data_IF_931609780169
#
_entry.id   IF_931609780169
#
_cell.length_a   1.000
_cell.length_b   1.000
_cell.length_c   1.000
_cell.angle_alpha   90.00
_cell.angle_beta   90.00
_cell.angle_gamma   90.00
#
_symmetry.space_group_name_H-M   'P 1'
#
loop_
_entity.id
_entity.type
_entity.pdbx_description
1 polymer ?
#
# COMPACT_ATOMS: atom_id res chain seq x y z
N UNK A 1 -0.60 1.10 34.56
CA UNK A 1 -1.03 1.99 33.40
C UNK A 1 -2.14 1.61 32.62
N UNK A 2 -3.05 1.64 32.12
CA UNK A 2 -4.17 1.22 31.56
C UNK A 2 -3.74 1.38 30.34
N UNK A 3 -4.17 -0.06 29.54
CA UNK A 3 -3.94 -0.43 28.03
C UNK A 3 -4.41 0.51 27.17
N UNK A 4 -5.78 0.96 27.29
CA UNK A 4 -6.09 2.71 26.64
C UNK A 4 -5.41 3.80 26.40
N UNK A 5 -4.74 4.05 27.70
CA UNK A 5 -3.50 5.21 27.46
C UNK A 5 -2.50 4.58 26.99
N UNK A 6 -1.87 3.70 26.94
CA UNK A 6 -1.10 3.37 26.34
C UNK A 6 -0.94 3.12 24.30
N UNK A 7 -1.92 2.70 24.37
CA UNK A 7 -2.61 2.78 22.58
C UNK A 7 -3.09 4.13 22.24
N UNK A 8 -3.32 5.08 23.35
CA UNK A 8 -3.80 6.15 22.27
C UNK A 8 -2.51 7.13 22.44
N UNK A 9 -1.48 6.94 23.34
CA UNK A 9 0.42 7.59 23.29
C UNK A 9 0.74 6.65 22.00
N UNK A 10 0.57 5.86 21.61
CA UNK A 10 1.47 4.85 20.36
C UNK A 10 0.70 5.36 19.21
N UNK A 11 -0.61 5.63 19.18
CA UNK A 11 -1.49 6.53 17.78
C UNK A 11 -0.84 7.53 17.66
N UNK A 12 -0.89 8.56 18.78
CA UNK A 12 -0.39 9.72 18.08
C UNK A 12 1.19 9.90 17.73
N UNK A 13 2.45 9.09 18.24
CA UNK A 13 3.34 9.23 17.59
C UNK A 13 3.00 8.50 15.87
N UNK A 14 2.57 7.88 15.79
CA UNK A 14 2.07 6.86 14.52
C UNK A 14 1.88 8.54 13.82
N UNK A 15 0.76 8.94 14.06
CA UNK A 15 -0.21 9.78 13.44
C UNK A 15 0.83 11.13 13.10
N UNK A 16 1.93 11.47 14.32
CA UNK A 16 3.28 12.53 14.08
C UNK A 16 4.05 12.46 12.93
N UNK A 17 4.64 10.55 13.07
CA UNK A 17 5.93 10.33 12.12
C UNK A 17 4.76 10.30 10.52
N UNK A 18 3.55 10.09 10.21
CA UNK A 18 3.36 10.47 8.70
C UNK A 18 2.98 11.82 8.66
N UNK A 19 2.17 12.62 9.80
CA UNK A 19 2.19 13.84 9.44
C UNK A 19 3.71 14.55 8.59
N UNK A 20 4.72 14.38 9.37
CA UNK A 20 5.93 14.65 9.37
C UNK A 20 6.38 14.57 7.96
N UNK A 21 6.35 13.46 7.12
CA UNK A 21 6.70 12.84 6.06
C UNK A 21 5.62 13.29 4.84
N UNK A 22 4.11 13.73 4.95
CA UNK A 22 4.00 14.02 4.43
C UNK A 22 3.60 15.54 4.02
N UNK A 23 4.60 16.33 5.25
CA UNK A 23 4.61 17.48 4.58
C UNK A 23 6.18 18.00 3.99
N UNK A 24 6.93 16.64 4.02
CA UNK A 24 8.55 16.61 3.66
C UNK A 24 9.43 17.22 4.72
N UNK A 25 9.27 17.34 6.10
CA UNK A 25 9.61 17.82 7.09
C UNK A 25 10.55 16.55 7.55
N UNK A 26 11.85 17.17 8.10
CA UNK A 26 12.89 16.63 8.48
C UNK A 26 11.98 15.19 9.68
N UNK A 27 12.54 14.11 9.48
CA UNK A 27 12.18 13.08 10.61
C UNK A 27 12.83 12.51 11.50
N UNK A 28 12.69 12.81 12.85
CA UNK A 28 13.44 12.47 13.34
C UNK A 28 12.60 12.24 15.24
N UNK A 29 13.32 11.45 16.38
CA UNK A 29 12.38 11.29 17.34
C UNK A 29 11.73 12.51 17.84
N UNK A 30 12.68 13.74 18.30
CA UNK A 30 12.46 15.30 18.53
C UNK A 30 11.28 15.89 17.58
N UNK A 31 11.23 15.57 16.22
CA UNK A 31 10.18 16.34 15.70
C UNK A 31 8.76 15.54 15.54
N UNK A 32 8.69 14.28 16.14
CA UNK A 32 7.81 13.35 16.05
C UNK A 32 7.25 13.43 17.46
N UNK A 33 8.11 13.56 19.17
CA UNK A 33 7.67 13.72 19.56
C UNK A 33 7.15 15.39 19.81
N UNK A 34 7.54 16.14 19.30
CA UNK A 34 7.11 17.61 19.67
C UNK A 34 5.60 17.48 19.09
N UNK A 35 5.54 16.94 17.68
CA UNK A 35 4.36 17.06 17.17
C UNK A 35 3.20 16.05 17.64
N UNK A 36 3.60 14.94 18.39
CA UNK A 36 2.77 14.57 19.11
C UNK A 36 2.42 15.34 20.35
N UNK A 37 3.17 16.10 20.79
CA UNK A 37 2.81 16.61 22.48
C UNK A 37 3.43 15.63 23.23
N UNK A 38 4.40 15.47 22.85
CA UNK A 38 5.13 13.99 23.87
C UNK A 38 6.33 14.20 24.51
N UNK A 39 7.17 13.52 25.49
CA UNK A 39 8.46 14.26 26.10
C UNK A 39 9.63 13.26 25.51
N UNK A 40 10.66 13.13 24.83
CA UNK A 40 11.25 13.02 24.36
C UNK A 40 11.37 11.53 24.54
N UNK A 41 11.49 11.26 25.95
CA UNK A 41 12.32 9.65 26.06
C UNK A 41 10.39 9.06 26.10
N UNK A 42 9.12 9.99 26.15
CA UNK A 42 8.06 8.73 25.64
C UNK A 42 8.14 7.81 24.16
N UNK A 43 9.30 8.39 23.64
CA UNK A 43 9.44 7.75 22.07
C UNK A 43 9.52 6.50 22.03
N UNK A 44 11.05 6.37 23.29
CA UNK A 44 12.00 5.29 23.61
C UNK A 44 11.21 3.80 24.50
N UNK A 45 9.36 4.05 24.96
CA UNK A 45 8.84 3.48 25.56
C UNK A 45 7.93 2.80 24.34
N UNK A 46 7.72 2.80 23.24
CA UNK A 46 6.93 2.45 22.05
C UNK A 46 7.95 1.64 20.95
N UNK A 47 8.99 2.41 20.62
CA UNK A 47 9.79 2.06 19.47
C UNK A 47 10.74 2.67 20.27
N UNK A 48 12.12 1.24 19.37
CA UNK A 48 13.36 1.01 19.64
C UNK A 48 14.25 2.62 18.92
N UNK A 49 13.82 2.56 17.38
CA UNK A 49 14.52 3.29 16.65
C UNK A 49 13.30 3.75 15.58
N UNK A 50 13.69 4.30 14.78
CA UNK A 50 12.84 4.97 13.67
C UNK A 50 12.56 4.12 12.47
N UNK A 51 12.92 3.13 12.22
CA UNK A 51 12.57 1.60 11.71
C UNK A 51 11.68 1.19 12.15
N UNK A 52 11.25 1.14 13.16
CA UNK A 52 10.16 0.63 13.93
C UNK A 52 8.85 1.28 13.98
N UNK A 53 9.18 2.87 14.16
CA UNK A 53 7.86 3.72 13.90
C UNK A 53 7.56 3.58 12.46
N UNK A 54 8.40 3.56 11.63
CA UNK A 54 8.46 3.37 10.23
C UNK A 54 7.49 2.42 9.25
N UNK A 55 8.01 1.13 9.75
CA UNK A 55 6.90 0.18 9.62
C UNK A 55 5.38 -0.32 10.05
N UNK A 56 5.44 0.43 11.30
CA UNK A 56 3.93 0.39 11.63
C UNK A 56 3.15 1.30 11.50
N UNK A 57 3.86 2.64 10.50
CA UNK A 57 3.05 4.07 10.31
C UNK A 57 2.52 3.57 8.70
N UNK A 58 3.30 2.45 7.96
CA UNK A 58 2.92 1.82 6.73
C UNK A 58 2.05 1.15 7.08
N UNK A 59 2.24 0.19 8.00
CA UNK A 59 0.80 -1.11 8.28
C UNK A 59 -0.41 -0.74 8.42
N UNK A 60 0.11 0.47 9.42
CA UNK A 60 -1.11 1.23 9.50
C UNK A 60 -2.05 1.54 8.41
N UNK A 61 -0.80 2.56 7.87
CA UNK A 61 -1.68 3.33 6.46
C UNK A 61 -2.41 1.87 5.59
N UNK A 62 -1.62 0.68 4.97
CA UNK A 62 -2.05 0.14 4.42
C UNK A 62 -3.42 -0.86 5.20
N UNK A 63 -3.50 -0.80 6.26
CA UNK A 63 -4.60 -1.33 7.32
C UNK A 63 -5.83 -0.36 6.79
N UNK A 64 -5.72 0.82 7.27
CA UNK A 64 -6.24 2.22 7.18
C UNK A 64 -7.19 2.17 5.56
N UNK A 65 -6.08 1.82 4.50
CA UNK A 65 -6.62 1.97 2.83
C UNK A 65 -6.98 0.19 2.89
N UNK A 66 -7.10 -0.85 3.47
CA UNK A 66 -7.74 -2.21 3.81
C UNK A 66 -9.10 -1.40 4.09
N UNK A 67 -9.15 -1.14 4.82
CA UNK A 67 -10.95 -0.98 5.53
C UNK A 67 -11.48 -0.06 4.47
N UNK A 68 -10.90 1.06 4.17
CA UNK A 68 -11.61 1.25 2.60
C UNK A 68 -11.89 0.69 1.38
N UNK A 69 -10.86 -0.21 1.49
CA UNK A 69 -11.36 -0.81 0.01
C UNK A 69 -12.16 -2.14 0.56
N UNK A 70 -12.35 -2.21 1.18
CA UNK A 70 -13.29 -3.55 1.63
C UNK A 70 -14.56 -3.02 1.46
N UNK A 71 -15.08 -1.83 1.60
CA UNK A 71 -16.85 -1.55 1.52
C UNK A 71 -16.10 -1.20 -0.18
N UNK A 72 -15.22 -0.43 -0.74
CA UNK A 72 -15.50 0.30 -1.87
C UNK A 72 -15.90 -1.10 -3.21
N UNK A 73 -14.64 -2.26 -2.65
CA UNK A 73 -14.43 -2.97 -3.80
C UNK A 73 -15.16 -4.33 -3.43
N UNK A 74 -16.38 -3.97 -3.00
CA UNK A 74 -17.23 -5.54 -2.59
C UNK A 74 -18.33 -5.13 -3.42
N UNK A 75 -18.41 -4.04 -4.29
CA UNK A 75 -19.58 -3.50 -5.50
C UNK A 75 -18.91 -3.67 -6.49
N UNK A 76 -17.52 -4.37 -6.99
CA UNK A 76 -16.77 -3.65 -7.94
C UNK A 76 -17.22 -5.36 -8.62
N UNK A 77 -17.48 -5.51 -10.22
CA UNK A 77 -17.88 -7.30 -10.53
C UNK A 77 -17.28 -6.67 -12.27
N UNK A 78 -16.57 -7.81 -12.41
CA UNK A 78 -16.41 -9.17 -12.29
C UNK A 78 -15.13 -8.96 -10.97
N UNK A 79 -15.15 -9.88 -10.43
CA UNK A 79 -13.68 -10.25 -8.99
C UNK A 79 -12.82 -9.51 -9.59
N UNK A 80 -12.22 -9.81 -10.70
CA UNK A 80 -10.87 -9.70 -11.35
C UNK A 80 -10.75 -8.31 -11.18
N UNK A 81 -11.85 -7.24 -12.06
CA UNK A 81 -11.62 -6.02 -11.71
C UNK A 81 -11.07 -5.45 -10.47
N UNK A 82 -11.65 -5.80 -9.48
CA UNK A 82 -11.25 -5.45 -7.97
C UNK A 82 -9.39 -5.62 -7.81
N UNK A 83 -8.99 -6.40 -8.28
CA UNK A 83 -7.58 -6.06 -7.98
C UNK A 83 -6.68 -4.91 -8.80
N UNK A 84 -7.21 -4.91 -10.29
CA UNK A 84 -7.07 -3.50 -11.04
C UNK A 84 -7.23 -2.24 -10.14
N UNK A 85 -8.10 -2.54 -9.65
CA UNK A 85 -9.03 -0.72 -9.11
C UNK A 85 -8.13 -1.17 -7.37
N UNK A 86 -7.59 -2.00 -7.29
CA UNK A 86 -6.67 -2.02 -5.89
C UNK A 86 -5.61 -1.18 -6.08
N UNK A 87 -4.65 -1.97 -7.10
CA UNK A 87 -3.93 -1.43 -7.63
C UNK A 87 -3.50 -0.20 -8.22
N UNK A 88 -4.51 0.19 -8.49
CA UNK A 88 -4.87 1.88 -9.11
C UNK A 88 -4.72 2.73 -7.22
N UNK A 89 -5.47 2.08 -6.73
CA UNK A 89 -5.76 3.04 -5.45
C UNK A 89 -4.86 2.86 -4.60
N UNK A 90 -3.66 1.79 -4.43
CA UNK A 90 -2.29 1.69 -3.71
C UNK A 90 -1.68 2.77 -4.21
N UNK A 91 -1.57 2.70 -5.39
CA UNK A 91 -0.89 4.12 -6.64
C UNK A 91 -1.00 5.06 -5.63
N UNK A 92 -2.73 5.78 -6.21
CA UNK A 92 -3.28 6.98 -5.57
C UNK A 92 -2.86 7.65 -4.21
N UNK A 93 -3.43 6.24 -3.50
CA UNK A 93 -2.72 6.55 -1.90
C UNK A 93 -1.07 7.33 -1.51
N UNK A 94 -0.23 6.97 -2.44
CA UNK A 94 0.88 7.21 -2.19
C UNK A 94 1.12 7.76 -3.27
N UNK A 95 0.49 8.94 -3.88
CA UNK A 95 1.07 9.96 -4.83
C UNK A 95 1.31 11.03 -4.19
N UNK A 96 1.31 11.23 -3.25
CA UNK A 96 1.64 12.90 -2.70
C UNK A 96 3.31 12.71 -2.94
N UNK A 97 3.86 13.57 -3.37
CA UNK A 97 5.67 13.87 -4.11
C UNK A 97 6.26 13.23 -2.89
N UNK A 98 5.97 14.14 -1.43
CA UNK A 98 6.74 14.23 -0.38
C UNK A 98 6.86 12.28 0.61
N UNK A 99 6.15 11.73 0.23
CA UNK A 99 5.23 10.76 0.49
C UNK A 99 5.87 9.76 0.07
N UNK A 100 6.10 9.72 -1.54
CA UNK A 100 6.63 8.70 -2.55
C UNK A 100 8.22 8.90 -2.36
N UNK A 101 8.79 10.37 -2.12
CA UNK A 101 9.95 10.22 -2.33
C UNK A 101 10.63 9.77 -0.80
N UNK A 102 9.84 9.68 0.47
CA UNK A 102 10.16 9.20 1.56
C UNK A 102 10.26 7.50 1.51
N UNK A 103 9.16 7.19 0.71
CA UNK A 103 9.00 5.70 0.46
C UNK A 103 10.12 5.17 -0.35
N UNK A 104 10.40 6.05 -1.99
CA UNK A 104 11.68 5.84 -2.41
C UNK A 104 12.80 5.02 -1.77
N UNK A 105 13.35 6.60 -0.43
CA UNK A 105 14.46 6.34 0.13
C UNK A 105 14.35 5.39 1.49
N UNK A 106 13.10 4.77 1.67
CA UNK A 106 13.19 3.37 2.59
C UNK A 106 12.64 1.92 2.27
N UNK A 107 13.24 1.72 1.07
CA UNK A 107 12.44 0.56 0.36
C UNK A 107 12.65 -0.79 0.82
N UNK A 108 13.48 -0.87 1.90
CA UNK A 108 13.62 -2.30 2.81
C UNK A 108 12.20 -2.19 3.45
N UNK A 109 12.00 -1.24 4.34
CA UNK A 109 11.09 -0.61 5.63
C UNK A 109 9.92 -1.20 4.88
N UNK A 110 9.32 -0.90 3.23
CA UNK A 110 8.31 -0.99 2.85
C UNK A 110 8.17 -2.15 2.40
N UNK A 111 9.45 -2.92 1.76
CA UNK A 111 9.03 -4.51 1.51
C UNK A 111 8.46 -5.24 2.58
N UNK A 112 9.54 -4.79 4.01
CA UNK A 112 8.78 -5.62 5.57
C UNK A 112 7.08 -5.05 5.39
N UNK A 113 6.45 -4.06 5.25
CA UNK A 113 5.64 -3.75 5.39
C UNK A 113 4.63 -4.74 4.54
N UNK A 114 5.01 -4.64 3.16
CA UNK A 114 4.21 -5.21 2.33
C UNK A 114 4.45 -7.09 2.82
N UNK A 115 5.73 -7.18 3.03
CA UNK A 115 5.23 -8.76 3.16
C UNK A 115 4.25 -8.88 4.64
N UNK A 116 4.38 -8.09 5.83
CA UNK A 116 3.97 -8.24 6.59
C UNK A 116 1.57 -8.30 6.29
N UNK A 117 1.62 -7.55 5.10
CA UNK A 117 0.21 -6.96 4.60
C UNK A 117 -0.06 -8.51 3.99
N UNK A 118 0.81 -9.28 3.83
CA UNK A 118 0.59 -9.86 2.41
C UNK A 118 -0.74 -11.26 2.96
N UNK A 119 -1.05 -11.34 3.75
CA UNK A 119 -1.88 -12.69 3.98
C UNK A 119 -3.26 -11.72 3.55
N UNK A 120 -3.67 -10.20 3.85
CA UNK A 120 -4.73 -9.20 3.57
C UNK A 120 -4.68 -9.12 2.08
N UNK A 121 -3.60 -9.01 1.23
CA UNK A 121 -3.51 -9.23 0.16
C UNK A 121 -3.64 -10.96 -0.85
N UNK A 122 -3.26 -11.84 -0.12
CA UNK A 122 -3.95 -12.78 -0.66
C UNK A 122 -5.42 -13.31 -0.86
N UNK A 123 -5.88 -12.79 0.43
CA UNK A 123 -7.13 -13.14 0.54
C UNK A 123 -8.11 -12.19 -0.52
N UNK A 124 -7.91 -11.24 -1.09
CA UNK A 124 -7.94 -10.27 -1.75
C UNK A 124 -7.73 -10.87 -3.19
N UNK A 125 -6.82 -11.18 -3.85
CA UNK A 125 -6.53 -12.40 -4.74
C UNK A 125 -7.43 -13.64 -4.48
N UNK A 126 -7.63 -14.02 -4.00
CA UNK A 126 -8.38 -15.54 -3.78
C UNK A 126 -10.11 -15.57 -3.96
N UNK A 127 -10.28 -13.81 -3.16
CA UNK A 127 -11.36 -13.73 -3.72
C UNK A 127 -12.01 -13.82 -5.67
N UNK A 128 -10.77 -12.77 -5.85
CA UNK A 128 -10.76 -11.97 -7.46
C UNK A 128 -10.70 -13.32 -8.08
N UNK A 129 -9.84 -14.52 -7.85
CA UNK A 129 -9.53 -15.91 -8.59
C UNK A 129 -10.80 -16.85 -8.62
N UNK A 130 -11.69 -16.83 -7.38
CA UNK A 130 -12.86 -17.72 -7.06
C UNK A 130 -13.50 -17.35 -8.15
N UNK A 131 -14.00 -16.69 -9.12
CA UNK A 131 -14.76 -16.63 -9.69
C UNK A 131 -14.18 -16.63 -11.21
N UNK A 132 -12.84 -16.63 -11.27
CA UNK A 132 -12.41 -16.64 -12.52
C UNK A 132 -11.76 -18.14 -13.38
N UNK A 133 -12.12 -18.69 -13.67
CA UNK A 133 -11.18 -19.75 -14.22
C UNK A 133 -9.88 -20.16 -14.78
N UNK A 134 -8.89 -18.97 -13.85
CA UNK A 134 -7.53 -19.01 -14.15
C UNK A 134 -6.82 -20.39 -13.44
N UNK A 135 -6.36 -20.79 -14.44
CA UNK A 135 -5.44 -22.07 -14.03
C UNK A 135 -4.31 -21.70 -13.48
N UNK A 136 -4.10 -20.91 -12.82
CA UNK A 136 -2.40 -20.40 -12.29
C UNK A 136 -2.68 -19.85 -10.91
N UNK A 137 -3.23 -20.22 -10.39
CA UNK A 137 -3.52 -19.87 -9.06
C UNK A 137 -4.40 -21.33 -8.12
N UNK A 138 -3.93 -22.06 -8.39
CA UNK A 138 -4.33 -23.63 -7.38
C UNK A 138 -3.46 -22.97 -6.38
N UNK A 139 -4.25 -23.34 -5.20
CA UNK A 139 -4.12 -23.41 -3.93
C UNK A 139 -2.40 -23.84 -3.25
N UNK A 140 -1.18 -23.67 -4.10
CA UNK A 140 -0.91 -25.16 -3.28
C UNK A 140 0.49 -24.26 -3.09
N UNK A 141 1.19 -23.49 -3.26
CA UNK A 141 2.25 -22.88 -3.04
C UNK A 141 3.16 -21.34 -2.29
N UNK A 142 3.43 -21.33 -1.23
CA UNK A 142 3.62 -20.47 -0.31
C UNK A 142 4.52 -19.86 -1.19
N UNK A 143 5.87 -20.37 -1.71
CA UNK A 143 6.50 -20.26 -2.58
C UNK A 143 6.46 -19.23 -3.87
N UNK A 144 5.24 -19.20 -4.45
CA UNK A 144 4.12 -18.43 -5.55
C UNK A 144 4.21 -17.19 -4.81
N UNK A 145 3.58 -17.48 -3.72
CA UNK A 145 2.95 -15.95 -3.41
C UNK A 145 3.94 -15.11 -2.63
N UNK A 146 5.25 -15.53 -2.30
CA UNK A 146 6.14 -14.52 -1.85
C UNK A 146 6.97 -14.45 -3.10
N UNK A 147 7.14 -15.05 -4.29
CA UNK A 147 7.67 -14.61 -5.55
C UNK A 147 6.47 -13.56 -6.35
N UNK A 148 5.56 -14.08 -6.06
CA UNK A 148 4.13 -13.06 -6.58
C UNK A 148 4.46 -11.24 -5.81
N UNK A 149 4.33 -11.53 -4.14
CA UNK A 149 4.81 -10.10 -3.55
C UNK A 149 5.96 -9.42 -3.72
N UNK A 150 7.16 -9.76 -4.21
CA UNK A 150 8.44 -9.73 -4.55
C UNK A 150 8.26 -8.84 -5.65
N UNK A 151 7.68 -9.71 -7.02
CA UNK A 151 7.22 -8.47 -8.29
C UNK A 151 6.41 -7.65 -8.16
N UNK A 152 5.40 -7.52 -7.19
CA UNK A 152 4.85 -6.57 -6.97
C UNK A 152 5.13 -5.13 -5.94
N UNK A 153 5.76 -5.75 -5.22
CA UNK A 153 7.23 -4.59 -4.34
C UNK A 153 8.12 -4.00 -5.87
N UNK A 154 8.59 -4.77 -6.40
CA UNK A 154 9.39 -4.04 -7.17
C UNK A 154 8.77 -3.25 -7.91
N UNK A 155 7.52 -3.28 -8.76
CA UNK A 155 6.28 -2.85 -9.70
C UNK A 155 6.53 -1.89 -8.72
N UNK A 156 6.30 -1.68 -7.56
CA UNK A 156 5.95 -0.89 -6.89
C UNK A 156 7.22 0.33 -6.38
N UNK A 157 7.76 0.12 -6.63
CA UNK A 157 9.21 0.70 -6.35
C UNK A 157 9.67 1.51 -7.46
N UNK A 158 9.11 0.58 -9.11
CA UNK A 158 9.27 1.13 -10.41
C UNK A 158 8.08 2.92 -10.25
N UNK A 159 6.46 2.19 -9.87
CA UNK A 159 5.59 3.40 -9.50
C UNK A 159 5.73 4.43 -8.86
N UNK A 160 6.60 4.29 -8.05
CA UNK A 160 6.95 5.64 -7.17
C UNK A 160 7.58 6.52 -8.22
N UNK A 161 8.75 5.36 -8.85
CA UNK A 161 10.36 6.67 -9.28
C UNK A 161 9.19 7.48 -10.52
N UNK A 162 8.70 7.11 -11.10
CA UNK A 162 7.57 7.38 -12.04
C UNK A 162 6.70 8.63 -11.67
N UNK A 163 6.15 8.38 -10.53
CA UNK A 163 5.42 9.46 -9.68
C UNK A 163 6.54 10.71 -9.07
N UNK A 164 7.55 10.53 -8.95
CA UNK A 164 8.42 11.00 -8.72
C UNK A 164 9.17 12.56 -9.58
N UNK A 165 9.02 11.85 -10.99
CA UNK A 165 9.59 12.06 -12.45
C UNK A 165 8.48 13.28 -12.88
N UNK A 166 7.44 13.07 -12.48
CA UNK A 166 5.84 14.11 -12.21
C UNK A 166 4.61 13.17 -13.48
N UNK A 167 5.26 12.14 -13.89
CA UNK A 167 3.98 11.34 -14.38
C UNK A 167 2.75 11.19 -13.28
N UNK A 168 1.54 10.95 -13.93
CA UNK A 168 0.41 11.25 -13.51
C UNK A 168 -0.09 9.80 -12.60
N UNK A 169 -1.10 9.34 -12.15
CA UNK A 169 -1.36 8.42 -11.49
C UNK A 169 -1.82 7.13 -12.64
N UNK A 170 -2.54 7.62 -13.07
CA UNK A 170 -3.27 7.04 -14.35
C UNK A 170 -2.50 6.62 -15.24
N UNK A 171 -1.42 7.10 -15.91
CA UNK A 171 -0.41 7.34 -16.27
C UNK A 171 0.51 5.63 -16.05
N UNK A 172 0.81 6.18 -14.97
CA UNK A 172 1.65 4.83 -14.39
C UNK A 172 0.77 3.58 -13.86
N UNK A 173 -0.49 3.95 -13.28
CA UNK A 173 -0.85 2.55 -13.43
C UNK A 173 -1.51 2.15 -15.09
N UNK A 174 -1.47 2.38 -15.95
CA UNK A 174 -1.32 1.67 -17.17
C UNK A 174 -0.22 1.40 -17.58
N UNK A 175 0.82 1.78 -17.43
CA UNK A 175 2.19 1.03 -17.98
C UNK A 175 2.47 -0.23 -16.65
N UNK A 176 1.90 0.25 -15.67
CA UNK A 176 1.93 -0.81 -14.46
C UNK A 176 1.01 -1.93 -15.01
N UNK A 177 0.49 -1.65 -15.43
CA UNK A 177 -1.15 -2.98 -15.49
C UNK A 177 -0.59 -3.62 -17.14
N UNK A 178 -0.22 -2.93 -18.07
CA UNK A 178 0.59 -3.33 -19.37
C UNK A 178 1.81 -4.14 -19.07
N UNK A 179 2.50 -3.75 -18.15
CA UNK A 179 3.71 -4.94 -17.87
C UNK A 179 3.54 -6.08 -16.98
N UNK A 180 2.44 -6.08 -16.52
CA UNK A 180 2.46 -7.24 -15.46
C UNK A 180 1.27 -7.95 -15.62
N UNK A 181 0.62 -8.06 -16.69
CA UNK A 181 -0.80 -8.82 -17.06
C UNK A 181 -0.68 -9.98 -15.87
N UNK A 182 -0.71 -9.88 -14.88
CA UNK A 182 -0.63 -11.25 -13.91
C UNK A 182 -1.43 -12.26 -13.75
N UNK A 183 -2.66 -12.22 -14.31
CA UNK A 183 -3.43 -13.04 -14.39
C UNK A 183 -3.57 -14.16 -15.82
N UNK A 184 -2.85 -13.37 -16.72
CA UNK A 184 -3.06 -13.93 -18.24
C UNK A 184 -3.83 -13.78 -19.04
N UNK A 185 -4.83 -12.67 -18.70
CA UNK A 185 -5.90 -12.39 -19.54
C UNK A 185 -5.45 -12.30 -20.75
N UNK A 186 -6.64 -12.54 -21.82
CA UNK A 186 -6.62 -12.11 -23.44
C UNK A 186 -6.18 -10.68 -23.26
N UNK A 187 -5.90 -10.23 -24.37
CA UNK A 187 -5.26 -8.48 -24.52
C UNK A 187 -6.60 -7.56 -24.32
N UNK A 188 -7.89 -8.30 -25.06
CA UNK A 188 -8.61 -7.42 -24.52
C UNK A 188 -9.50 -7.16 -23.18
N UNK A 189 -9.07 -8.42 -22.60
CA UNK A 189 -9.91 -8.48 -21.45
C UNK A 189 -9.17 -7.65 -20.53
N UNK A 190 -7.95 -7.68 -20.86
CA UNK A 190 -7.08 -7.16 -19.28
C UNK A 190 -6.80 -5.85 -20.28
N UNK A 191 -6.96 -4.75 -20.91
CA UNK A 191 -7.55 -3.54 -21.42
C UNK A 191 -8.56 -3.14 -21.19
N UNK A 192 -10.27 -3.90 -21.28
CA UNK A 192 -10.72 -3.20 -20.65
C UNK A 192 -10.94 -3.15 -18.88
N UNK A 193 -10.12 -4.21 -18.18
CA UNK A 193 -10.03 -4.15 -16.73
C UNK A 193 -9.57 -2.85 -16.30
N UNK A 194 -8.57 -2.49 -17.18
CA UNK A 194 -7.38 -1.21 -17.15
C UNK A 194 -8.68 -0.10 -16.84
N UNK A 195 -8.95 0.16 -18.61
CA UNK A 195 -9.98 0.88 -19.03
C UNK A 195 -11.23 1.00 -17.60
N UNK A 196 -11.67 0.59 -17.18
CA UNK A 196 -12.98 0.03 -16.21
C UNK A 196 -12.88 0.42 -15.16
N UNK A 197 -11.22 -0.07 -14.39
CA UNK A 197 -10.63 0.64 -13.39
C UNK A 197 -10.61 1.99 -13.29
N UNK A 198 -10.11 2.43 -14.39
CA UNK A 198 -9.44 4.35 -14.42
C UNK A 198 -11.33 5.00 -14.27
N UNK A 199 -11.79 4.63 -15.18
CA UNK A 199 -13.33 4.83 -14.86
C UNK A 199 -14.08 4.70 -13.41
N UNK A 200 -13.82 3.91 -12.92
CA UNK A 200 -14.17 3.66 -11.55
C UNK A 200 -14.01 4.77 -10.90
N UNK A 201 -12.81 5.42 -10.67
CA UNK A 201 -12.17 6.88 -9.90
C UNK A 201 -12.41 7.94 -10.35
N UNK A 202 -13.08 8.37 -11.83
CA UNK A 202 -13.10 9.44 -12.26
C UNK A 202 -14.63 9.53 -11.99
N UNK A 203 -15.45 8.57 -11.29
CA UNK A 203 -16.89 8.24 -10.76
C UNK A 203 -16.80 8.75 -9.49
N UNK A 204 -15.85 8.93 -8.50
CA UNK A 204 -15.85 8.68 -7.12
C UNK A 204 -14.89 9.52 -6.88
#
# INVERSE_FOLDING_TARGET
MSIKKTEKTKAKLLKAVRFIITNGDKVSVTSITKKANLAYGTFYRYFKDLDEIYLEAIEASLADLSVKLTKDLASVNPAPLRVYVLWYLVIDFFKDKHTASWLFGHAGIINKAFYNAAPMSEAWIQEAVKDSKLPSFTKKNADHYAKVHAYIFWMYTQCLSELLEGKNTVDVFTELMNASNVFNFSYNTHQSYIRKSIKYFEKN
#
